data_IF_813952901534
#
_entry.id   IF_813952901534
#
_cell.length_a   1.000
_cell.length_b   1.000
_cell.length_c   1.000
_cell.angle_alpha   90.00
_cell.angle_beta   90.00
_cell.angle_gamma   90.00
#
_symmetry.space_group_name_H-M   'P 1'
#
loop_
_entity.id
_entity.type
_entity.pdbx_description
1 polymer ?
#
# COMPACT_ATOMS: atom_id res chain seq x y z
N UNK A 1 -8.62 56.10 -21.69
CA UNK A 1 -8.28 55.76 -20.15
C UNK A 1 -10.12 54.78 -20.25
N UNK A 2 -9.89 53.18 -20.53
CA UNK A 2 -10.56 52.32 -19.83
C UNK A 2 -9.52 50.87 -19.65
N UNK A 3 -9.89 50.79 -18.37
CA UNK A 3 -8.94 49.38 -17.62
C UNK A 3 -9.59 48.69 -17.73
N UNK A 4 -9.44 47.66 -18.22
CA UNK A 4 -10.55 45.79 -18.02
C UNK A 4 -10.14 45.64 -16.71
N UNK A 5 -11.56 45.21 -16.37
CA UNK A 5 -12.17 44.81 -15.09
C UNK A 5 -12.09 43.96 -14.29
N UNK A 6 -11.28 43.63 -13.28
CA UNK A 6 -10.96 42.99 -12.28
C UNK A 6 -11.92 41.74 -12.36
N UNK A 7 -11.29 40.30 -12.68
CA UNK A 7 -11.90 39.39 -12.69
C UNK A 7 -12.22 38.67 -10.82
N UNK A 8 -13.74 38.71 -10.77
CA UNK A 8 -14.49 38.49 -9.32
C UNK A 8 -13.53 37.20 -9.34
N UNK A 9 -12.47 37.18 -8.19
CA UNK A 9 -12.72 35.78 -7.48
C UNK A 9 -13.85 35.06 -7.19
N UNK A 10 -13.84 33.16 -7.53
CA UNK A 10 -14.72 32.33 -7.63
C UNK A 10 -14.27 32.17 -5.90
N UNK A 11 -15.05 31.97 -4.57
CA UNK A 11 -14.33 31.57 -3.21
C UNK A 11 -14.85 30.47 -2.88
N UNK A 12 -15.97 29.53 -3.82
CA UNK A 12 -16.68 28.68 -2.84
C UNK A 12 -16.45 27.26 -3.29
N UNK A 13 -15.54 26.98 -4.73
CA UNK A 13 -15.50 25.63 -5.14
C UNK A 13 -14.53 24.80 -4.98
N UNK A 14 -13.06 25.76 -4.37
CA UNK A 14 -12.16 25.02 -4.08
C UNK A 14 -11.92 24.60 -2.46
N UNK A 15 -12.68 25.03 -1.60
CA UNK A 15 -12.90 24.09 -0.07
C UNK A 15 -13.76 23.26 -0.18
N UNK A 16 -14.42 22.67 -0.77
CA UNK A 16 -15.59 22.00 -1.01
C UNK A 16 -14.68 20.49 -1.78
N UNK A 17 -13.93 20.71 -2.75
CA UNK A 17 -13.03 19.48 -3.41
C UNK A 17 -12.32 18.94 -2.31
N UNK A 18 -11.44 19.95 -1.36
CA UNK A 18 -10.53 19.70 -0.77
C UNK A 18 -11.00 19.08 0.89
N UNK A 19 -12.39 19.55 0.99
CA UNK A 19 -12.75 18.60 2.42
C UNK A 19 -13.46 17.49 1.70
N UNK A 20 -13.78 16.92 0.73
CA UNK A 20 -14.04 15.85 -0.01
C UNK A 20 -12.93 14.74 -0.32
N UNK A 21 -11.70 15.16 -0.52
CA UNK A 21 -10.35 14.48 -0.98
C UNK A 21 -10.65 14.24 0.44
N UNK A 22 -10.38 15.13 1.77
CA UNK A 22 -9.59 14.23 3.16
C UNK A 22 -10.75 13.41 3.33
N UNK A 23 -11.66 13.86 3.32
CA UNK A 23 -12.95 12.72 4.15
C UNK A 23 -12.80 11.06 3.03
N UNK A 24 -12.45 11.42 2.01
CA UNK A 24 -12.15 10.24 1.03
C UNK A 24 -10.83 9.35 1.49
N UNK A 25 -9.66 10.25 1.66
CA UNK A 25 -8.46 10.08 2.22
C UNK A 25 -8.82 8.97 3.73
N UNK A 26 -9.27 9.91 4.05
CA UNK A 26 -9.49 9.31 5.71
C UNK A 26 -10.10 7.74 5.93
N UNK A 27 -11.36 7.45 5.15
CA UNK A 27 -11.91 6.44 4.97
C UNK A 27 -11.06 5.21 4.10
N UNK A 28 -10.48 5.60 3.28
CA UNK A 28 -8.92 4.75 2.26
C UNK A 28 -8.60 4.22 3.02
N UNK A 29 -7.42 5.36 4.32
CA UNK A 29 -7.21 5.12 5.62
C UNK A 29 -7.25 3.95 6.57
N UNK A 30 -8.55 4.53 7.08
CA UNK A 30 -8.82 2.95 7.52
C UNK A 30 -8.98 1.70 7.30
N UNK A 31 -8.84 1.66 5.53
CA UNK A 31 -9.08 0.43 4.91
C UNK A 31 -7.60 -0.29 5.07
N UNK A 32 -6.77 0.75 4.75
CA UNK A 32 -5.16 0.16 4.40
C UNK A 32 -4.88 -0.03 6.09
N UNK A 33 -5.38 0.44 6.64
CA UNK A 33 -4.92 0.01 8.20
C UNK A 33 -5.08 -1.24 8.41
N UNK A 34 -6.65 -1.43 8.45
CA UNK A 34 -6.93 -2.57 8.49
C UNK A 34 -6.06 -4.10 7.58
N UNK A 35 -6.08 -3.63 6.09
CA UNK A 35 -5.59 -4.49 5.32
C UNK A 35 -3.95 -4.86 6.16
N UNK A 36 -3.34 -3.26 6.04
CA UNK A 36 -2.00 -3.97 6.59
C UNK A 36 -1.35 -4.27 7.63
N UNK A 37 -2.48 -4.49 8.99
CA UNK A 37 -2.67 -4.63 9.98
C UNK A 37 -2.90 -6.10 10.00
N UNK A 38 -3.78 -6.59 8.93
CA UNK A 38 -4.26 -8.06 9.17
C UNK A 38 -3.27 -8.85 8.47
N UNK A 39 -2.07 -7.80 7.25
CA UNK A 39 -0.78 -8.20 6.64
C UNK A 39 0.01 -8.78 7.40
N UNK A 40 0.50 -7.86 8.31
CA UNK A 40 1.07 -7.78 9.53
C UNK A 40 0.89 -9.18 10.63
N UNK A 41 -0.23 -8.94 10.68
CA UNK A 41 -0.74 -10.52 11.99
C UNK A 41 -0.26 -11.80 11.01
N UNK A 42 -1.04 -11.92 10.15
CA UNK A 42 -0.77 -13.16 9.37
C UNK A 42 0.78 -13.22 8.77
N UNK A 43 1.73 -12.43 8.65
CA UNK A 43 3.21 -12.73 8.46
C UNK A 43 3.97 -12.93 9.72
N UNK A 44 3.42 -12.24 11.01
CA UNK A 44 3.93 -12.58 12.36
C UNK A 44 3.39 -14.11 12.69
N UNK A 45 2.46 -14.46 12.46
CA UNK A 45 1.77 -15.86 12.70
C UNK A 45 2.39 -17.01 11.59
N UNK A 46 2.34 -16.60 10.81
CA UNK A 46 3.78 -17.29 9.77
C UNK A 46 5.25 -17.85 9.90
N UNK A 47 5.86 -16.55 10.51
CA UNK A 47 7.01 -16.58 11.38
C UNK A 47 7.29 -17.28 12.24
N UNK A 48 5.66 -17.78 13.30
CA UNK A 48 5.68 -18.32 14.59
C UNK A 48 5.67 -19.97 14.12
N UNK A 49 4.68 -20.21 13.41
CA UNK A 49 4.15 -21.47 12.43
C UNK A 49 6.00 -22.00 11.88
N UNK A 50 6.21 -21.39 11.29
CA UNK A 50 7.56 -21.71 10.63
C UNK A 50 8.43 -22.17 11.83
N UNK A 51 8.88 -21.39 12.85
CA UNK A 51 9.64 -21.46 13.90
C UNK A 51 9.28 -22.88 14.49
N UNK A 52 7.71 -23.13 14.84
CA UNK A 52 7.53 -24.59 15.12
C UNK A 52 7.39 -25.66 14.30
N UNK A 53 7.55 -25.41 13.08
CA UNK A 53 7.34 -26.38 11.89
C UNK A 53 8.91 -26.67 12.07
N UNK A 54 10.26 -25.88 12.06
CA UNK A 54 11.32 -26.42 12.36
C UNK A 54 11.34 -26.64 13.37
N UNK A 55 11.10 -26.81 14.60
CA UNK A 55 11.36 -27.42 15.36
C UNK A 55 11.28 -28.92 15.48
N UNK A 56 9.40 -28.65 15.20
CA UNK A 56 9.04 -30.21 14.78
C UNK A 56 9.75 -30.95 14.39
N UNK A 57 10.65 -30.35 13.13
CA UNK A 57 11.38 -31.22 11.47
C UNK A 57 12.28 -31.68 12.55
N UNK A 58 13.28 -31.10 13.27
CA UNK A 58 14.31 -31.51 14.03
C UNK A 58 14.31 -33.00 14.98
N UNK A 59 12.45 -32.88 15.24
CA UNK A 59 12.66 -34.44 15.83
C UNK A 59 12.43 -35.80 15.02
N UNK A 60 12.75 -35.44 13.74
CA UNK A 60 12.22 -36.84 12.64
C UNK A 60 13.79 -36.89 12.98
N UNK A 61 13.51 -38.50 12.59
CA UNK A 61 14.61 -39.52 12.08
C UNK A 61 15.14 -39.07 10.66
N UNK A 62 16.47 -38.66 10.57
CA UNK A 62 16.97 -38.85 9.65
C UNK A 62 17.39 -36.64 9.37
N UNK A 63 17.16 -36.95 8.10
CA UNK A 63 17.55 -35.20 7.95
C UNK A 63 16.44 -34.42 7.50
N UNK A 64 15.83 -34.49 8.81
CA UNK A 64 15.01 -33.69 9.46
C UNK A 64 14.23 -32.22 8.33
N UNK A 65 16.15 -31.54 8.17
CA UNK A 65 15.95 -30.04 8.27
C UNK A 65 15.71 -29.86 6.57
N UNK A 66 14.86 -30.85 6.05
CA UNK A 66 14.84 -31.23 4.21
C UNK A 66 13.08 -30.68 3.90
N UNK A 67 12.64 -30.88 5.76
CA UNK A 67 10.96 -30.91 5.59
C UNK A 67 10.90 -29.35 5.05
N UNK A 68 11.29 -28.65 6.40
CA UNK A 68 11.25 -27.06 6.24
C UNK A 68 11.49 -26.48 4.36
N UNK A 69 12.99 -27.19 4.46
CA UNK A 69 13.12 -26.54 3.20
C UNK A 69 12.22 -27.17 2.03
N UNK A 70 11.61 -28.19 2.16
CA UNK A 70 10.57 -28.57 0.92
C UNK A 70 8.99 -27.61 1.04
N UNK A 71 8.59 -27.29 2.32
CA UNK A 71 7.92 -26.66 2.87
C UNK A 71 7.92 -24.99 2.18
N UNK A 72 8.85 -24.45 2.56
CA UNK A 72 9.81 -22.92 1.68
C UNK A 72 9.53 -23.25 0.09
N UNK A 73 10.09 -24.10 0.14
CA UNK A 73 10.19 -23.80 -1.49
C UNK A 73 8.76 -24.24 -2.11
N UNK A 74 7.61 -24.90 -1.64
CA UNK A 74 6.20 -25.19 -2.07
C UNK A 74 5.82 -23.52 -1.57
N UNK A 75 5.81 -23.28 -0.40
CA UNK A 75 5.27 -21.30 -0.36
C UNK A 75 5.65 -20.43 -1.74
N UNK A 76 7.13 -20.59 -1.97
CA UNK A 76 7.79 -19.76 -2.83
C UNK A 76 7.28 -19.86 -4.45
N UNK A 77 6.84 -21.40 -4.59
CA UNK A 77 6.27 -21.92 -5.74
C UNK A 77 4.97 -21.22 -6.22
N UNK A 78 3.98 -21.58 -5.18
CA UNK A 78 2.49 -20.83 -4.79
C UNK A 78 2.40 -19.40 -4.97
N UNK A 79 3.32 -18.74 -4.38
CA UNK A 79 3.85 -17.35 -4.44
C UNK A 79 3.63 -17.10 -5.68
N UNK A 80 4.67 -17.56 -6.63
CA UNK A 80 5.13 -17.56 -7.63
C UNK A 80 3.74 -18.00 -8.84
N UNK A 81 3.48 -18.58 -8.83
CA UNK A 81 1.83 -19.29 -9.18
C UNK A 81 0.53 -18.05 -9.05
N UNK A 82 1.18 -16.87 -8.22
CA UNK A 82 0.34 -16.12 -7.55
C UNK A 82 0.18 -14.98 -8.60
N UNK A 83 1.71 -14.60 -8.88
CA UNK A 83 2.22 -13.82 -9.78
C UNK A 83 2.18 -13.88 -11.37
N UNK A 84 1.96 -15.48 -11.82
CA UNK A 84 1.69 -15.61 -13.07
C UNK A 84 0.21 -15.18 -13.45
N UNK A 85 -0.81 -15.11 -12.64
CA UNK A 85 -1.87 -14.67 -12.77
C UNK A 85 -2.27 -12.94 -12.91
N UNK A 86 -1.74 -12.53 -11.66
CA UNK A 86 -1.24 -10.89 -11.87
C UNK A 86 -0.15 -10.44 -11.86
N UNK A 87 0.53 -10.48 -13.01
CA UNK A 87 2.10 -9.88 -12.77
C UNK A 87 2.27 -8.54 -12.58
N UNK A 88 1.36 -7.56 -12.18
CA UNK A 88 1.11 -6.45 -11.49
C UNK A 88 1.63 -6.55 -9.81
N UNK A 89 1.61 -7.70 -9.38
CA UNK A 89 1.66 -8.24 -7.55
C UNK A 89 3.35 -8.44 -7.75
N UNK A 90 3.77 -8.79 -8.78
CA UNK A 90 5.60 -8.76 -8.10
C UNK A 90 6.36 -7.94 -7.85
N UNK A 91 7.25 -8.00 -7.28
CA UNK A 91 8.27 -7.22 -6.81
C UNK A 91 7.81 -6.28 -5.47
N UNK A 92 8.39 -5.42 -5.63
CA UNK A 92 8.11 -4.33 -4.41
C UNK A 92 6.64 -3.31 -4.59
N UNK A 93 6.67 -3.04 -5.80
CA UNK A 93 5.09 -2.04 -6.48
C UNK A 93 5.20 -0.72 -6.15
N UNK A 94 6.37 -0.20 -4.63
CA UNK A 94 6.52 1.21 -5.08
C UNK A 94 7.25 2.03 -6.09
N UNK A 95 7.58 0.82 -6.94
CA UNK A 95 7.81 1.37 -8.70
C UNK A 95 6.85 2.11 -9.35
N UNK A 96 6.37 1.17 -9.36
CA UNK A 96 4.50 1.60 -10.14
C UNK A 96 4.15 2.61 -9.64
N UNK A 97 3.91 2.49 -7.98
CA UNK A 97 2.93 3.80 -7.66
C UNK A 97 3.65 5.01 -7.91
N UNK A 98 5.63 5.09 -8.47
CA UNK A 98 6.42 6.29 -8.78
C UNK A 98 5.97 6.61 -9.73
N UNK A 99 5.53 5.54 -10.87
CA UNK A 99 5.30 5.63 -12.42
C UNK A 99 3.94 5.91 -12.68
N UNK A 100 3.04 5.27 -11.66
CA UNK A 100 1.11 6.00 -11.92
C UNK A 100 1.70 7.96 -11.23
N UNK A 101 2.31 7.85 -10.24
CA UNK A 101 2.64 9.19 -10.32
C UNK A 101 2.89 10.38 -11.48
N UNK A 102 4.16 9.83 -12.08
CA UNK A 102 4.55 10.76 -13.02
C UNK A 102 3.84 10.03 -14.38
N UNK A 103 2.47 9.46 -14.16
CA UNK A 103 2.07 9.29 -15.88
C UNK A 103 2.61 8.35 -16.47
N UNK A 104 3.69 7.43 -16.39
CA UNK A 104 4.11 6.14 -16.85
C UNK A 104 3.00 5.25 -16.64
N UNK A 105 2.51 4.74 -15.66
CA UNK A 105 1.78 3.85 -15.95
C UNK A 105 0.32 3.81 -15.36
N UNK A 106 -0.95 3.08 -15.48
CA UNK A 106 -2.18 3.17 -15.07
C UNK A 106 -2.18 2.53 -13.26
N UNK A 107 -3.29 3.64 -12.65
CA UNK A 107 -3.23 3.16 -11.28
C UNK A 107 -3.88 1.56 -11.12
N UNK A 108 -3.12 1.03 -10.24
CA UNK A 108 -3.79 -0.62 -9.93
C UNK A 108 -5.13 -0.45 -9.51
N UNK A 109 -5.72 -1.78 -9.96
CA UNK A 109 -6.84 -2.11 -9.82
C UNK A 109 -7.15 -2.96 -8.36
N UNK A 110 -8.07 -2.73 -7.58
CA UNK A 110 -8.47 -3.43 -6.23
C UNK A 110 -8.16 -5.04 -6.51
N UNK A 111 -8.46 -5.21 -7.94
CA UNK A 111 -8.22 -7.28 -8.10
C UNK A 111 -6.73 -7.35 -7.72
N UNK A 112 -5.75 -6.45 -7.68
CA UNK A 112 -4.17 -6.55 -7.46
C UNK A 112 -4.19 -7.11 -6.11
N UNK A 113 -4.75 -6.23 -4.96
CA UNK A 113 -5.36 -6.25 -3.46
C UNK A 113 -5.10 -7.72 -3.29
N UNK A 114 -5.56 -9.10 -3.53
CA UNK A 114 -6.12 -10.28 -3.16
C UNK A 114 -4.35 -11.02 -3.24
N UNK A 115 -4.11 -10.50 -4.57
CA UNK A 115 -2.77 -11.21 -4.97
C UNK A 115 -1.84 -10.85 -4.48
N UNK A 116 -1.44 -9.09 -3.97
CA UNK A 116 -0.49 -9.10 -3.86
C UNK A 116 -0.17 -9.16 -1.87
N UNK A 117 -1.61 -9.28 -0.96
CA UNK A 117 -1.59 -9.76 -0.11
C UNK A 117 -1.46 -11.17 0.33
N UNK A 118 -2.40 -12.20 -0.83
CA UNK A 118 -1.92 -13.69 -0.51
C UNK A 118 -0.34 -13.93 -0.97
N UNK A 119 -0.04 -13.60 -2.18
CA UNK A 119 1.67 -13.58 -2.14
C UNK A 119 2.74 -13.06 -1.47
N UNK A 120 2.10 -12.06 -1.00
CA UNK A 120 2.68 -11.65 0.08
C UNK A 120 3.31 -12.23 1.48
N UNK A 121 2.14 -13.01 1.74
CA UNK A 121 1.87 -13.49 3.24
C UNK A 121 2.76 -15.51 2.53
N UNK A 122 2.44 -15.62 1.38
CA UNK A 122 3.27 -16.86 0.66
C UNK A 122 4.62 -16.76 0.83
N UNK A 123 5.43 -15.87 -0.02
CA UNK A 123 6.54 -15.51 -0.17
C UNK A 123 6.98 -14.95 1.25
N UNK A 124 6.74 -14.09 1.83
CA UNK A 124 7.32 -13.42 3.31
C UNK A 124 7.48 -14.74 4.23
N UNK A 125 6.16 -15.32 4.28
CA UNK A 125 5.86 -16.35 5.24
C UNK A 125 6.76 -17.72 5.25
N UNK A 126 7.30 -18.02 4.02
CA UNK A 126 7.86 -19.11 3.40
C UNK A 126 9.72 -18.64 3.78
N UNK A 127 9.78 -17.34 4.43
CA UNK A 127 11.03 -17.67 4.56
C UNK A 127 11.78 -17.02 3.46
N UNK A 128 11.49 -16.24 2.42
CA UNK A 128 11.87 -15.68 1.45
C UNK A 128 12.34 -13.87 2.20
N UNK A 129 13.62 -13.41 2.02
CA UNK A 129 14.57 -12.59 2.25
C UNK A 129 13.94 -11.10 1.59
N UNK A 130 12.43 -10.71 1.93
CA UNK A 130 11.73 -9.66 1.69
C UNK A 130 11.43 -9.06 2.86
N UNK A 131 10.72 -7.61 2.22
CA UNK A 131 10.31 -6.77 3.91
C UNK A 131 8.55 -6.34 3.10
N UNK A 132 7.89 -5.82 3.97
CA UNK A 132 6.24 -6.25 3.85
C UNK A 132 5.84 -4.68 3.99
N UNK A 133 7.44 -3.79 3.39
CA UNK A 133 6.80 -2.48 2.60
C UNK A 133 6.86 -2.56 1.96
N UNK A 134 7.23 -3.23 0.57
CA UNK A 134 6.61 -2.54 -0.84
C UNK A 134 5.09 -3.35 -0.83
N UNK A 135 4.45 -4.41 -0.65
CA UNK A 135 3.49 -4.85 -0.60
C UNK A 135 2.43 -3.98 0.14
N UNK A 136 2.68 -3.15 1.41
CA UNK A 136 1.53 -2.52 1.92
C UNK A 136 1.73 -1.19 1.18
N UNK A 137 2.30 -0.56 0.41
CA UNK A 137 2.60 0.52 -0.11
C UNK A 137 1.69 0.71 -1.18
N UNK A 138 1.97 -0.70 -1.87
CA UNK A 138 0.97 -1.23 -2.98
C UNK A 138 -0.24 -1.76 -2.89
N UNK A 139 -0.74 -2.06 -2.20
CA UNK A 139 -2.25 -2.58 -1.35
C UNK A 139 -3.06 -0.95 -0.82
N UNK A 140 -2.02 0.04 -0.55
CA UNK A 140 -2.09 1.27 0.03
C UNK A 140 -2.34 2.18 -1.61
N UNK A 141 -1.93 1.94 -2.34
CA UNK A 141 -2.08 2.36 -3.72
C UNK A 141 -3.08 1.72 -4.38
N UNK A 142 -3.41 0.35 -4.80
CA UNK A 142 -4.93 -0.14 -4.85
C UNK A 142 -5.90 0.61 -4.28
N UNK A 143 -6.10 0.75 -3.01
CA UNK A 143 -7.86 1.18 -2.28
C UNK A 143 -7.46 2.17 -2.35
N UNK A 144 -6.32 3.41 -2.87
CA UNK A 144 -6.33 4.61 -2.58
C UNK A 144 -7.43 5.27 -4.25
N UNK A 145 -6.49 4.26 -5.03
CA UNK A 145 -7.01 4.47 -6.76
C UNK A 145 -8.47 4.16 -6.42
N UNK A 146 -9.13 3.02 -6.12
CA UNK A 146 -10.47 2.48 -5.69
C UNK A 146 -11.00 3.61 -5.05
N UNK A 147 -10.68 3.81 -3.96
CA UNK A 147 -11.94 4.84 -3.03
C UNK A 147 -11.64 6.23 -3.81
N UNK A 148 -11.03 6.74 -4.44
CA UNK A 148 -11.33 8.01 -5.60
C UNK A 148 -11.82 7.82 -6.82
N UNK A 149 -11.88 6.63 -7.46
CA UNK A 149 -12.18 6.14 -8.37
C UNK A 149 -13.66 6.47 -8.28
N UNK A 150 -14.46 5.60 -6.66
CA UNK A 150 -16.13 5.36 -6.24
C UNK A 150 -16.14 6.84 -5.81
N UNK A 151 -15.81 7.71 -5.19
CA UNK A 151 -15.60 8.94 -4.57
C UNK A 151 -15.86 10.03 -6.14
N UNK A 152 -15.23 9.69 -7.30
CA UNK A 152 -15.91 10.36 -8.91
C UNK A 152 -15.05 11.69 -8.73
N UNK A 153 -13.75 11.51 -8.51
CA UNK A 153 -12.24 12.34 -8.03
C UNK A 153 -11.47 12.34 -10.01
N UNK A 154 -11.20 13.43 -10.28
CA UNK A 154 -10.55 13.55 -12.14
C UNK A 154 -9.66 12.54 -11.73
N UNK A 155 -9.26 11.91 -12.95
CA UNK A 155 -7.99 11.25 -12.63
C UNK A 155 -6.78 11.77 -12.12
N UNK A 156 -6.16 13.16 -12.24
CA UNK A 156 -5.76 13.78 -11.59
C UNK A 156 -5.38 13.71 -10.12
N UNK A 157 -6.65 13.35 -9.53
CA UNK A 157 -7.45 13.07 -7.98
C UNK A 157 -6.74 11.50 -7.65
N UNK A 158 -7.00 10.90 -8.44
CA UNK A 158 -7.18 9.67 -8.68
C UNK A 158 -5.68 9.48 -8.35
N UNK A 159 -4.48 9.74 -9.24
CA UNK A 159 -3.54 9.62 -9.00
C UNK A 159 -2.63 10.20 -7.87
N UNK A 160 -3.12 11.64 -7.31
CA UNK A 160 -2.79 11.47 -6.02
C UNK A 160 -3.33 10.85 -5.15
N UNK A 161 -3.88 10.72 -4.68
CA UNK A 161 -5.14 9.34 -3.96
C UNK A 161 -3.99 8.17 -4.00
N UNK A 162 -4.05 7.78 -4.55
CA UNK A 162 -2.61 6.30 -5.22
C UNK A 162 -1.81 6.92 -4.25
N UNK A 163 -1.01 7.67 -4.82
CA UNK A 163 -0.08 8.19 -4.39
C UNK A 163 0.18 8.23 -2.39
N UNK A 164 -0.91 9.06 -2.04
CA UNK A 164 -0.89 9.49 -0.69
C UNK A 164 -1.61 7.65 -0.23
N UNK A 165 -2.52 6.90 -0.67
CA UNK A 165 -2.53 5.76 0.97
C UNK A 165 -1.27 4.49 0.13
N UNK A 166 -0.53 5.16 -0.70
CA UNK A 166 0.84 4.42 -0.81
C UNK A 166 1.71 4.82 0.81
N UNK A 167 1.77 6.20 0.53
CA UNK A 167 2.35 6.67 2.03
C UNK A 167 1.76 6.09 3.23
N UNK A 168 0.33 5.96 3.08
CA UNK A 168 -0.49 5.48 4.30
C UNK A 168 -0.14 3.87 4.56
N UNK A 169 -0.08 3.26 3.37
CA UNK A 169 0.45 1.61 3.76
C UNK A 169 1.63 1.83 4.01
N UNK A 170 2.93 2.48 3.57
CA UNK A 170 4.51 2.38 4.14
C UNK A 170 4.26 3.15 5.71
N UNK A 171 3.65 3.87 6.22
CA UNK A 171 3.48 4.31 7.56
C UNK A 171 2.59 2.85 8.43
N UNK A 172 2.05 2.33 7.76
CA UNK A 172 1.30 1.08 8.02
C UNK A 172 2.14 -0.05 8.71
N UNK A 173 3.12 -0.41 7.79
CA UNK A 173 4.22 -1.29 7.93
C UNK A 173 5.55 -0.63 8.80
N UNK A 174 5.64 0.56 8.98
CA UNK A 174 6.42 1.24 10.22
C UNK A 174 6.25 1.59 11.42
N UNK A 175 4.67 1.78 11.28
CA UNK A 175 3.91 2.17 12.25
C UNK A 175 4.61 3.85 12.55
N UNK A 176 4.65 4.35 11.01
CA UNK A 176 4.99 5.60 11.48
C UNK A 176 4.52 6.93 10.84
N UNK A 177 3.48 7.16 11.42
CA UNK A 177 2.42 8.53 10.05
C UNK A 177 3.28 9.16 9.68
N UNK A 178 4.10 9.92 10.18
CA UNK A 178 5.25 11.06 9.57
C UNK A 178 5.86 10.89 8.80
N UNK A 179 6.86 9.18 8.95
CA UNK A 179 7.76 8.16 8.23
C UNK A 179 6.54 8.54 6.76
N UNK A 180 5.76 7.61 6.95
CA UNK A 180 4.93 7.05 5.27
C UNK A 180 4.57 8.21 4.26
N UNK A 181 4.05 9.57 5.12
CA UNK A 181 3.81 10.80 4.92
C UNK A 181 5.20 11.15 4.06
N UNK A 182 6.32 11.83 4.46
CA UNK A 182 7.67 12.32 4.15
C UNK A 182 8.21 10.90 3.02
N UNK A 183 8.01 9.95 3.26
CA UNK A 183 8.53 9.54 2.22
C UNK A 183 7.64 9.21 1.05
N UNK A 184 6.20 9.90 0.88
CA UNK A 184 5.16 9.92 -0.10
C UNK A 184 6.09 11.44 -0.72
N UNK A 185 6.41 12.47 -0.08
CA UNK A 185 6.55 13.89 -0.09
C UNK A 185 7.84 14.14 -1.08
N UNK A 186 8.67 13.24 -0.40
CA UNK A 186 10.22 13.55 -0.98
C UNK A 186 10.70 12.40 -2.20
N UNK A 187 10.48 11.33 -2.10
CA UNK A 187 10.47 9.82 -3.09
C UNK A 187 9.82 9.91 -4.20
N UNK A 188 8.52 9.77 -3.89
CA UNK A 188 7.13 9.50 -4.89
C UNK A 188 7.44 11.32 -5.44
N UNK A 189 6.54 11.92 -4.50
CA UNK A 189 6.08 13.19 -5.04
C UNK A 189 7.16 14.45 -6.20
N UNK A 190 8.02 14.27 -4.98
CA UNK A 190 9.24 15.48 -5.04
C UNK A 190 8.64 16.56 -4.56
N UNK A 191 7.03 16.31 -3.95
CA UNK A 191 6.50 18.10 -3.98
C UNK A 191 5.99 18.01 -2.84
N UNK A 192 5.97 19.15 -2.07
CA UNK A 192 5.16 19.55 -1.25
C UNK A 192 3.67 20.42 -1.09
N UNK A 193 2.77 19.47 -2.39
CA UNK A 193 1.43 19.90 -2.56
C UNK A 193 0.70 20.22 -1.02
N UNK A 194 -0.35 21.02 -0.84
CA UNK A 194 -0.71 21.01 0.22
C UNK A 194 -1.94 19.87 0.42
N UNK A 195 -2.71 19.88 -0.44
CA UNK A 195 -3.61 18.51 -0.69
C UNK A 195 -2.97 17.25 -0.41
N UNK A 196 -2.06 17.45 -1.16
CA UNK A 196 -1.36 16.10 -1.05
C UNK A 196 -0.88 15.46 0.57
N UNK A 197 -0.02 16.47 1.16
CA UNK A 197 0.35 16.50 2.13
C UNK A 197 -0.96 16.32 3.13
N UNK A 198 -2.06 16.70 3.01
CA UNK A 198 -2.84 16.71 3.85
C UNK A 198 -3.75 15.40 3.91
N UNK A 199 -3.62 14.67 2.67
CA UNK A 199 -4.37 13.78 1.96
C UNK A 199 -3.16 12.37 2.67
N UNK A 200 -2.33 12.56 2.58
CA UNK A 200 -1.42 11.57 3.17
C UNK A 200 -0.85 11.69 4.08
N UNK A 201 -1.04 12.41 5.34
CA UNK A 201 -1.29 12.50 6.47
C UNK A 201 -2.62 11.92 7.15
N UNK A 202 -3.65 12.76 7.02
CA UNK A 202 -4.17 12.22 7.54
C UNK A 202 -4.81 10.92 7.05
N UNK A 203 -4.82 10.38 6.09
CA UNK A 203 -4.83 8.64 5.85
C UNK A 203 -3.86 7.42 6.32
N UNK A 204 -2.77 8.25 6.57
CA UNK A 204 -1.48 7.38 7.13
C UNK A 204 -1.93 7.79 8.66
N UNK A 205 -2.64 8.67 9.49
CA UNK A 205 -2.90 8.64 10.98
C UNK A 205 -3.99 7.55 11.03
N UNK A 206 -4.86 7.94 10.38
CA UNK A 206 -6.08 6.70 10.54
C UNK A 206 -5.80 5.40 9.97
N UNK A 207 -4.73 5.46 9.22
CA UNK A 207 -4.27 3.82 8.70
C UNK A 207 -3.92 3.47 10.23
N UNK A 208 -2.59 3.74 10.63
CA UNK A 208 -2.18 3.77 11.87
C UNK A 208 -2.70 3.21 13.31
N UNK A 209 -4.06 4.04 13.37
CA UNK A 209 -4.68 4.16 14.49
C UNK A 209 -5.50 2.86 14.71
N UNK A 210 -5.92 2.32 13.46
CA UNK A 210 -6.60 1.19 12.98
C UNK A 210 -5.77 -0.10 12.36
N UNK A 211 -4.37 -0.24 12.42
CA UNK A 211 -3.86 -0.97 11.90
C UNK A 211 -3.06 -1.71 13.27
N UNK A 212 -3.28 -1.19 14.38
CA UNK A 212 -2.75 -1.70 15.47
C UNK A 212 -3.83 -3.03 16.28
#
# INVERSE_FOLDING_TARGET
MTAPAAGRGQPDNSMRGSTHICVTAIVAGVLIGLVGGAFRWCLQRADDLRIEFVDWAHTLPGPGWLVPMAAAAAGATLAALIVRWEPLAAGSGIQHVEAVFLGEAQPPLIRLLPAKFIGGVLSIGSGLVLGREGPTVHMGAAIGAEAARRARLPDSEVRMMQTALGGAGLAVAFNAPIGGTLFTLEEVTKSFRVKTVLATLFSAVAAVACSR
#
